data_IF_096747821361
#
_entry.id   IF_096747821361
#
_cell.length_a   1.000
_cell.length_b   1.000
_cell.length_c   1.000
_cell.angle_alpha   90.00
_cell.angle_beta   90.00
_cell.angle_gamma   90.00
#
_symmetry.space_group_name_H-M   'P 1'
#
loop_
_entity.id
_entity.type
_entity.pdbx_description
1 polymer ?
#
# COMPACT_ATOMS: atom_id res chain seq x y z
N UNK A 1 4.68 -15.03 45.63
CA UNK A 1 3.69 -14.10 44.84
C UNK A 1 4.29 -13.77 44.00
N UNK A 2 4.92 -13.37 43.02
CA UNK A 2 5.86 -12.77 42.23
C UNK A 2 5.43 -11.47 41.83
N UNK A 3 5.79 -9.98 42.61
CA UNK A 3 5.46 -8.67 41.87
C UNK A 3 5.46 -8.68 40.48
N UNK A 4 3.88 -8.32 40.02
CA UNK A 4 3.65 -8.10 38.66
C UNK A 4 4.39 -7.02 38.10
N UNK A 5 5.05 -6.89 37.20
CA UNK A 5 6.25 -5.41 36.31
C UNK A 5 6.18 -5.68 35.39
N UNK A 6 5.87 -4.12 34.81
CA UNK A 6 6.22 -3.58 33.23
C UNK A 6 7.47 -4.57 32.23
N UNK A 7 7.34 -4.97 31.42
CA UNK A 7 7.95 -5.66 30.72
C UNK A 7 9.51 -4.92 30.19
N UNK A 8 9.04 -3.60 30.25
CA UNK A 8 10.27 -2.82 29.98
C UNK A 8 10.99 -2.30 30.91
N UNK A 9 10.75 -2.64 32.37
CA UNK A 9 11.33 -2.92 33.45
C UNK A 9 12.61 -4.48 33.59
N UNK A 10 11.19 -5.71 33.14
CA UNK A 10 12.50 -6.67 32.92
C UNK A 10 13.27 -6.89 32.06
N UNK A 11 12.91 -6.35 30.69
CA UNK A 11 13.70 -6.32 29.62
C UNK A 11 14.99 -5.61 29.60
N UNK A 12 15.20 -4.09 30.44
CA UNK A 12 15.68 -3.33 31.09
C UNK A 12 17.12 -4.23 31.93
N UNK A 13 16.41 -5.19 33.17
CA UNK A 13 17.33 -5.71 33.80
C UNK A 13 17.77 -6.83 33.24
N UNK A 14 17.10 -7.51 32.01
CA UNK A 14 17.90 -8.92 31.57
C UNK A 14 18.97 -8.18 30.51
N UNK A 15 18.58 -6.97 29.66
CA UNK A 15 20.03 -6.79 28.46
C UNK A 15 21.09 -5.99 29.49
N UNK A 16 20.68 -5.36 30.85
CA UNK A 16 20.97 -4.25 31.17
C UNK A 16 21.41 -2.82 30.61
N UNK A 17 20.65 -2.28 30.36
CA UNK A 17 20.11 -1.70 29.28
C UNK A 17 19.36 0.01 29.95
N UNK A 18 18.75 1.01 29.54
CA UNK A 18 18.02 1.97 29.55
C UNK A 18 16.19 1.16 29.81
N UNK A 19 15.52 1.63 30.27
CA UNK A 19 14.24 1.39 30.30
C UNK A 19 13.58 1.96 28.88
N UNK A 20 14.14 2.99 28.10
CA UNK A 20 13.83 3.76 26.94
C UNK A 20 14.19 2.76 25.93
N UNK A 21 16.04 2.27 25.78
CA UNK A 21 15.98 1.00 24.92
C UNK A 21 15.40 -0.44 25.18
N UNK A 22 15.15 -0.86 26.34
CA UNK A 22 14.32 -1.71 26.72
C UNK A 22 12.37 -1.60 26.05
N UNK A 23 12.08 -0.57 25.85
CA UNK A 23 10.93 -0.06 25.03
C UNK A 23 10.90 0.15 23.64
N UNK A 24 11.93 0.16 23.17
CA UNK A 24 12.14 -0.05 21.52
C UNK A 24 12.75 -1.11 21.02
N UNK A 25 13.54 -2.31 22.56
CA UNK A 25 13.49 -3.68 21.51
C UNK A 25 12.36 -4.54 21.60
N UNK A 26 11.07 -3.92 22.75
CA UNK A 26 9.73 -4.42 23.17
C UNK A 26 9.12 -3.95 21.44
N UNK A 27 9.02 -2.23 21.11
CA UNK A 27 8.62 -1.85 20.17
C UNK A 27 9.20 -2.35 18.93
N UNK A 28 10.09 -2.77 18.52
CA UNK A 28 10.73 -3.55 17.73
C UNK A 28 10.55 -4.82 17.35
N UNK A 29 10.00 -5.45 18.61
CA UNK A 29 9.25 -6.94 18.44
C UNK A 29 10.10 -7.85 18.41
N UNK A 30 11.47 -7.72 19.27
CA UNK A 30 12.66 -8.32 19.85
C UNK A 30 12.42 -9.27 20.99
N UNK A 31 11.24 -9.00 21.59
CA UNK A 31 10.92 -9.45 22.87
C UNK A 31 10.00 -10.73 22.64
N UNK A 32 10.22 -11.46 23.24
CA UNK A 32 8.81 -12.54 23.45
C UNK A 32 8.34 -12.78 25.15
N UNK A 33 7.68 -13.10 25.17
CA UNK A 33 7.07 -13.96 26.50
C UNK A 33 6.56 -15.16 26.64
N UNK A 34 6.69 -15.84 27.11
CA UNK A 34 6.59 -17.33 26.98
C UNK A 34 6.28 -17.53 25.63
N UNK A 35 7.14 -17.17 24.83
CA UNK A 35 7.14 -17.54 23.20
C UNK A 35 6.94 -16.99 22.16
N UNK A 36 5.73 -15.92 22.23
CA UNK A 36 4.75 -14.98 22.01
C UNK A 36 5.57 -13.51 21.93
N UNK A 37 5.69 -12.78 20.67
CA UNK A 37 6.05 -11.60 20.51
C UNK A 37 4.90 -10.82 21.13
N UNK A 38 5.81 -9.65 22.12
CA UNK A 38 5.32 -8.53 22.96
C UNK A 38 5.93 -7.81 22.44
N UNK A 39 4.63 -6.43 21.82
CA UNK A 39 4.93 -5.68 21.23
C UNK A 39 4.74 -4.29 22.11
N UNK A 40 4.02 -4.08 23.13
CA UNK A 40 3.43 -3.32 24.16
C UNK A 40 4.79 -2.81 25.67
N UNK A 41 5.59 -1.88 26.07
CA UNK A 41 6.31 -1.72 26.88
C UNK A 41 5.73 -1.89 28.03
N UNK A 42 4.21 -1.64 28.47
CA UNK A 42 3.53 -1.59 29.48
C UNK A 42 2.62 -2.67 29.88
N UNK A 43 3.32 -3.89 29.04
CA UNK A 43 2.55 -5.71 29.19
C UNK A 43 3.42 -5.65 30.67
N UNK A 44 2.24 -6.08 31.18
CA UNK A 44 2.62 -6.59 33.15
C UNK A 44 3.06 -8.33 32.38
N UNK A 45 4.33 -8.94 33.43
CA UNK A 45 4.95 -9.64 33.58
C UNK A 45 4.98 -9.90 35.28
N UNK A 46 5.05 -11.18 35.96
CA UNK A 46 5.14 -11.84 36.82
C UNK A 46 6.31 -12.85 37.31
N UNK A 47 5.77 -14.26 36.61
CA UNK A 47 6.74 -15.43 36.34
C UNK A 47 6.86 -15.97 34.95
N UNK A 48 6.56 -15.23 34.02
CA UNK A 48 6.36 -15.75 32.60
C UNK A 48 7.90 -15.66 32.05
N UNK A 49 8.34 -16.48 31.27
CA UNK A 49 9.47 -16.46 30.70
C UNK A 49 9.47 -15.49 29.64
N UNK A 50 10.47 -14.10 30.18
CA UNK A 50 10.54 -13.33 29.02
C UNK A 50 12.10 -13.39 28.37
N UNK A 51 11.88 -13.67 27.15
CA UNK A 51 13.55 -13.94 25.99
C UNK A 51 13.59 -11.97 25.16
N UNK A 52 15.21 -12.06 25.18
CA UNK A 52 15.54 -10.90 24.14
C UNK A 52 16.39 -11.30 22.96
N UNK A 53 15.56 -11.65 21.44
CA UNK A 53 16.07 -11.99 20.59
C UNK A 53 17.94 -11.98 20.44
N UNK A 54 18.48 -12.48 19.53
CA UNK A 54 19.78 -12.16 20.11
C UNK A 54 20.24 -11.68 18.78
N UNK A 55 19.71 -11.64 17.59
CA UNK A 55 19.78 -10.87 16.81
C UNK A 55 19.17 -9.04 16.92
N UNK A 56 18.80 -8.62 18.16
CA UNK A 56 18.12 -7.39 19.10
C UNK A 56 18.85 -6.29 18.12
N UNK A 57 18.12 -5.20 17.45
CA UNK A 57 18.58 -4.25 17.54
C UNK A 57 18.00 -2.89 17.44
N UNK A 58 19.00 -2.02 18.55
CA UNK A 58 17.87 -0.83 18.88
C UNK A 58 18.17 0.10 17.60
N UNK A 59 16.82 -0.04 17.01
CA UNK A 59 16.47 0.83 15.96
C UNK A 59 15.34 1.44 16.25
N UNK A 60 14.88 2.68 15.34
CA UNK A 60 13.92 3.57 16.07
C UNK A 60 12.49 3.02 15.53
N UNK A 61 11.73 3.02 15.57
CA UNK A 61 10.65 2.48 14.94
C UNK A 61 10.26 3.50 13.84
N UNK A 62 10.66 3.25 12.64
CA UNK A 62 10.37 3.49 11.16
C UNK A 62 8.77 3.34 11.01
N UNK A 63 8.14 4.68 10.21
CA UNK A 63 6.84 4.25 9.88
C UNK A 63 6.78 3.19 8.69
N UNK A 64 5.21 2.46 8.72
CA UNK A 64 5.51 1.59 7.35
C UNK A 64 4.84 1.96 6.17
N UNK A 65 5.17 1.47 5.09
CA UNK A 65 4.75 2.25 3.54
C UNK A 65 4.62 0.77 3.15
N UNK A 66 3.23 0.15 2.83
CA UNK A 66 2.72 -1.31 2.52
C UNK A 66 2.32 -1.18 1.04
N UNK A 67 2.74 -1.79 -0.02
CA UNK A 67 1.77 -1.86 -1.08
C UNK A 67 1.19 -2.85 -1.41
N UNK A 68 -0.58 -2.66 -1.68
CA UNK A 68 -1.59 -3.65 -1.99
C UNK A 68 -2.11 -3.57 -3.10
N UNK A 69 -2.20 -4.89 -3.84
CA UNK A 69 -3.06 -5.29 -4.65
C UNK A 69 -4.38 -5.50 -4.27
N UNK A 70 -5.24 -4.30 -4.50
CA UNK A 70 -6.39 -4.09 -4.74
C UNK A 70 -7.12 -4.74 -5.10
N UNK A 71 -8.00 -5.58 -4.87
CA UNK A 71 -8.99 -6.54 -5.34
C UNK A 71 -10.48 -5.08 -6.27
N UNK A 72 -11.26 -5.58 -7.13
CA UNK A 72 -12.46 -4.49 -7.46
C UNK A 72 -13.82 -5.13 -6.19
N UNK A 73 -13.91 -3.77 -6.01
CA UNK A 73 -15.32 -3.79 -4.84
C UNK A 73 -14.67 -3.15 -3.91
N UNK A 74 -13.60 -2.70 -3.47
CA UNK A 74 -12.69 -1.57 -2.26
C UNK A 74 -12.79 -0.31 -2.57
N UNK A 75 -13.11 -0.02 -1.49
CA UNK A 75 -12.89 1.98 -1.77
C UNK A 75 -11.46 2.03 -1.60
N UNK A 76 -10.74 3.13 -2.09
CA UNK A 76 -9.60 3.75 -1.43
C UNK A 76 -10.13 5.11 -0.87
N UNK A 77 -11.39 5.97 -0.99
CA UNK A 77 -11.92 7.07 -0.38
C UNK A 77 -12.71 6.39 -0.18
N UNK A 78 -13.22 6.97 1.32
CA UNK A 78 -14.78 6.11 1.76
C UNK A 78 -14.75 5.21 2.61
N UNK A 79 -16.35 5.50 3.29
CA UNK A 79 -16.16 3.98 4.46
C UNK A 79 -16.71 2.43 3.93
N UNK A 80 -17.23 2.43 2.67
CA UNK A 80 -18.21 1.58 2.37
C UNK A 80 -17.15 0.64 1.68
N UNK A 81 -16.63 -0.65 2.57
CA UNK A 81 -15.89 -1.60 2.06
C UNK A 81 -14.04 -1.00 1.89
N UNK A 82 -13.92 -0.02 3.16
CA UNK A 82 -12.20 0.57 2.90
C UNK A 82 -11.65 -0.97 2.32
N UNK A 83 -10.07 -0.38 1.83
CA UNK A 83 -9.06 -1.31 1.27
C UNK A 83 -8.28 -1.57 2.65
N UNK A 84 -8.11 -0.65 3.83
CA UNK A 84 -7.31 -0.58 5.01
C UNK A 84 -7.22 -1.83 5.66
N UNK A 85 -8.37 -2.76 5.65
CA UNK A 85 -8.49 -3.94 6.44
C UNK A 85 -8.27 -4.97 5.65
N UNK A 86 -7.77 -5.50 4.01
CA UNK A 86 -6.85 -5.99 4.00
C UNK A 86 -5.37 -6.15 4.01
N UNK A 87 -4.68 -5.00 4.56
CA UNK A 87 -3.45 -5.06 5.29
C UNK A 87 -3.72 -5.64 6.32
N UNK A 88 -3.21 -6.71 6.31
CA UNK A 88 -3.50 -7.79 7.48
C UNK A 88 -2.20 -8.71 7.69
N UNK A 89 -1.21 -9.24 9.06
CA UNK A 89 -0.55 -9.99 8.94
C UNK A 89 -0.58 -11.34 7.81
N UNK A 90 -1.87 -11.69 7.63
CA UNK A 90 -2.11 -12.79 6.90
C UNK A 90 -2.49 -12.76 5.55
N UNK A 91 -2.42 -11.99 4.89
CA UNK A 91 -2.47 -11.43 3.87
C UNK A 91 -0.93 -10.88 2.98
N UNK A 92 -0.09 -10.86 4.00
CA UNK A 92 1.22 -10.35 3.43
C UNK A 92 1.69 -11.55 1.87
N UNK A 93 1.92 -11.07 1.16
CA UNK A 93 2.76 -11.60 0.21
C UNK A 93 3.64 -12.58 -0.07
N UNK A 94 3.57 -14.10 0.06
CA UNK A 94 4.51 -14.89 0.28
C UNK A 94 5.66 -15.01 -0.06
N UNK A 95 6.20 -14.26 -1.31
CA UNK A 95 7.65 -13.81 -1.88
C UNK A 95 7.39 -12.57 -1.50
N UNK A 96 7.33 -11.89 -0.72
CA UNK A 96 7.74 -10.74 -0.40
C UNK A 96 9.16 -10.58 0.13
N UNK A 97 10.01 -9.68 -1.04
CA UNK A 97 11.50 -9.53 -1.06
C UNK A 97 12.34 -8.90 0.12
N UNK A 98 11.60 -7.83 0.83
CA UNK A 98 11.27 -6.35 1.60
C UNK A 98 12.38 -7.44 3.29
N UNK A 99 12.37 -8.56 3.53
CA UNK A 99 12.76 -9.19 4.38
C UNK A 99 12.66 -8.23 6.06
N UNK A 100 11.30 -7.23 5.95
CA UNK A 100 10.46 -6.42 6.85
C UNK A 100 10.20 -7.48 8.17
N UNK A 101 10.66 -7.34 9.25
CA UNK A 101 10.02 -7.90 10.32
C UNK A 101 8.53 -7.43 10.36
N UNK A 102 7.29 -8.53 10.88
CA UNK A 102 5.69 -7.81 10.69
C UNK A 102 5.93 -7.20 12.58
N UNK A 103 5.34 -5.92 12.00
CA UNK A 103 5.17 -5.70 13.97
C UNK A 103 3.30 -5.12 13.62
N UNK A 104 3.13 -5.36 14.88
CA UNK A 104 1.34 -4.92 14.96
C UNK A 104 1.25 -3.65 14.92
N UNK A 105 1.74 -2.56 15.13
CA UNK A 105 2.00 -1.10 14.79
C UNK A 105 2.12 -0.92 13.08
N UNK A 106 2.79 -1.59 12.27
CA UNK A 106 2.56 -1.17 11.06
C UNK A 106 0.83 -1.30 9.92
N UNK A 107 0.15 -1.83 10.71
CA UNK A 107 -0.68 -1.99 10.43
C UNK A 107 -2.38 -0.71 11.05
N UNK A 108 -1.98 -0.18 12.04
CA UNK A 108 -2.33 0.91 12.48
C UNK A 108 -2.47 2.55 12.10
N UNK A 109 -3.58 3.17 11.67
CA UNK A 109 -3.21 4.12 11.05
C UNK A 109 -2.53 4.76 9.77
N UNK A 110 -3.07 3.72 8.81
CA UNK A 110 -2.53 3.82 7.78
C UNK A 110 -3.25 4.37 6.83
N UNK A 111 -2.99 5.35 6.06
CA UNK A 111 -3.92 5.88 4.77
C UNK A 111 -3.59 5.91 3.35
N UNK A 112 -4.55 5.60 2.89
CA UNK A 112 -4.12 5.06 1.84
C UNK A 112 -3.89 6.23 0.43
N UNK A 113 -2.84 6.26 -0.06
CA UNK A 113 -2.31 7.44 -1.13
C UNK A 113 -2.75 6.80 -2.58
N UNK A 114 -2.66 8.08 -3.20
CA UNK A 114 -3.27 7.65 -5.04
C UNK A 114 -4.26 6.78 -4.93
N UNK A 115 -5.36 7.56 -4.71
CA UNK A 115 -6.53 6.42 -4.86
C UNK A 115 -7.00 5.63 -6.11
N UNK A 116 -7.61 4.99 -5.98
CA UNK A 116 -8.11 4.32 -7.34
C UNK A 116 -9.48 3.89 -7.35
N UNK A 117 -10.40 3.82 -8.48
CA UNK A 117 -11.58 3.96 -8.41
C UNK A 117 -12.10 2.42 -7.99
N UNK A 118 -13.00 2.16 -7.49
CA UNK A 118 -14.11 1.12 -6.51
C UNK A 118 -13.95 -0.33 -7.57
N UNK A 119 -14.44 -0.02 -8.63
CA UNK A 119 -14.40 -1.27 -10.06
C UNK A 119 -12.90 -1.43 -10.77
N UNK A 120 -12.16 -0.67 -10.32
CA UNK A 120 -10.45 -0.87 -11.01
C UNK A 120 -9.70 -1.71 -9.64
N UNK A 121 -9.34 -2.74 -10.26
CA UNK A 121 -8.02 -3.14 -9.29
C UNK A 121 -6.49 -2.75 -9.74
N UNK A 122 -5.58 -3.44 -8.56
CA UNK A 122 -4.29 -2.94 -9.17
C UNK A 122 -3.41 -2.32 -7.43
N UNK A 123 -2.59 -1.71 -7.72
CA UNK A 123 -1.60 -1.02 -6.70
C UNK A 123 -2.23 -0.35 -6.35
N UNK A 124 -2.26 -0.09 -5.10
CA UNK A 124 -2.70 0.75 -4.12
C UNK A 124 -1.26 0.57 -2.74
N UNK A 125 -1.01 2.23 -2.34
CA UNK A 125 -0.06 2.74 -1.71
C UNK A 125 -0.81 2.63 -0.44
N UNK A 126 -0.47 1.92 1.13
CA UNK A 126 -1.18 2.15 2.40
C UNK A 126 -0.28 3.13 3.16
N UNK A 127 0.11 4.50 3.89
CA UNK A 127 1.56 4.70 4.53
C UNK A 127 1.15 5.22 5.74
N UNK A 128 2.23 5.02 6.77
CA UNK A 128 2.16 5.84 8.20
C UNK A 128 3.06 7.25 7.64
N UNK A 129 4.17 7.09 6.71
CA UNK A 129 5.12 7.76 6.48
C UNK A 129 4.34 9.31 6.00
N UNK A 130 4.86 10.50 6.95
CA UNK A 130 4.37 11.60 6.45
C UNK A 130 5.38 12.02 4.89
N UNK A 131 6.66 11.61 4.50
CA UNK A 131 7.40 11.98 4.07
C UNK A 131 6.64 11.38 2.36
N UNK A 132 6.28 9.91 2.55
CA UNK A 132 5.42 9.17 1.33
C UNK A 132 4.27 9.90 1.02
N UNK A 133 3.38 10.28 2.10
CA UNK A 133 2.03 10.61 1.95
C UNK A 133 2.32 12.33 1.20
N UNK A 134 3.51 13.57 1.45
CA UNK A 134 3.43 14.54 0.81
C UNK A 134 3.61 13.88 -0.38
N UNK A 135 4.71 13.35 -0.80
CA UNK A 135 5.15 12.91 -2.30
C UNK A 135 3.95 12.77 -3.37
N UNK A 136 3.52 11.77 -1.92
CA UNK A 136 1.90 11.37 -3.42
C UNK A 136 0.80 11.86 -3.37
N UNK A 137 0.75 12.76 -2.35
CA UNK A 137 -0.24 14.08 -2.74
C UNK A 137 0.33 15.48 -3.09
N UNK A 138 1.00 15.65 -2.65
CA UNK A 138 1.70 17.33 -3.22
C UNK A 138 2.23 17.25 -4.98
N UNK A 139 3.25 16.22 -5.16
CA UNK A 139 3.10 15.93 -6.42
C UNK A 139 2.87 14.59 -7.07
N UNK A 140 1.45 14.54 -7.01
CA UNK A 140 0.41 13.61 -7.13
C UNK A 140 0.70 13.61 -9.08
N UNK A 141 0.43 14.89 -9.68
CA UNK A 141 0.26 15.10 -11.19
C UNK A 141 1.50 15.27 -11.74
N UNK A 142 2.89 14.91 -11.38
CA UNK A 142 3.62 14.78 -11.30
C UNK A 142 4.33 13.09 -12.26
N UNK A 143 3.36 12.22 -10.85
CA UNK A 143 4.00 10.82 -10.72
C UNK A 143 3.10 10.11 -11.99
N UNK A 144 3.97 9.71 -12.71
CA UNK A 144 3.38 8.68 -14.11
C UNK A 144 2.84 7.11 -13.40
N UNK A 145 2.02 7.08 -13.92
CA UNK A 145 0.80 5.92 -13.66
C UNK A 145 0.77 5.07 -14.69
N UNK A 146 0.83 3.97 -14.71
CA UNK A 146 0.40 2.25 -15.62
C UNK A 146 -0.55 1.78 -15.47
N UNK A 147 -1.73 1.35 -16.48
CA UNK A 147 -3.08 0.73 -15.99
C UNK A 147 -2.98 0.05 -17.40
N UNK A 148 -3.57 -0.85 -16.86
CA UNK A 148 -4.00 -2.13 -18.43
C UNK A 148 -5.44 -1.92 -17.84
N UNK A 149 -6.38 -1.71 -19.29
CA UNK A 149 -7.33 -1.15 -19.50
C UNK A 149 -8.01 -2.48 -20.28
N UNK A 150 -8.96 -3.33 -20.10
CA UNK A 150 -9.48 -4.00 -20.93
C UNK A 150 -10.53 -3.70 -21.48
N UNK A 151 -11.12 -3.74 -22.27
CA UNK A 151 -11.67 -3.09 -23.73
C UNK A 151 -12.62 -3.96 -24.38
N UNK A 152 -13.95 -3.35 -24.78
CA UNK A 152 -15.15 -4.12 -25.71
C UNK A 152 -15.38 -2.68 -26.58
N UNK A 153 -15.85 -3.52 -28.21
CA UNK A 153 -16.41 -2.13 -29.12
C UNK A 153 -15.35 -2.09 -30.35
N UNK A 154 -15.37 -1.29 -30.87
CA UNK A 154 -14.55 -0.90 -31.51
C UNK A 154 -13.86 0.46 -31.85
N UNK A 155 -12.74 0.51 -31.60
CA UNK A 155 -12.27 2.12 -31.56
C UNK A 155 -12.47 2.59 -33.05
N UNK A 156 -13.00 4.25 -32.84
CA UNK A 156 -13.26 5.10 -33.51
C UNK A 156 -12.29 5.27 -34.80
N UNK A 157 -12.09 5.76 -35.93
CA UNK A 157 -10.84 5.84 -36.81
C UNK A 157 -10.22 7.46 -35.79
N UNK A 158 -9.02 7.22 -36.19
CA UNK A 158 -8.17 7.99 -34.73
C UNK A 158 -8.25 8.14 -34.25
N UNK A 159 -9.13 6.89 -33.08
CA UNK A 159 -8.98 6.57 -31.54
C UNK A 159 -7.83 6.84 -30.88
N UNK A 160 -6.91 5.91 -31.17
CA UNK A 160 -6.02 5.62 -30.35
C UNK A 160 -5.07 7.00 -30.66
N UNK A 161 -4.79 7.77 -31.57
CA UNK A 161 -3.94 9.25 -31.24
C UNK A 161 -4.62 9.91 -30.50
N UNK A 162 -6.22 9.78 -30.41
CA UNK A 162 -6.79 11.02 -29.62
C UNK A 162 -6.97 10.27 -28.33
N UNK A 163 -6.48 9.28 -27.59
CA UNK A 163 -6.29 8.87 -26.65
C UNK A 163 -5.02 8.99 -25.89
N UNK A 164 -4.38 9.32 -27.03
CA UNK A 164 -2.55 9.79 -26.53
C UNK A 164 -2.95 11.27 -26.29
N UNK A 165 -3.53 12.10 -26.95
CA UNK A 165 -3.68 13.54 -27.31
C UNK A 165 -5.13 14.16 -27.61
N UNK A 166 -5.75 15.06 -27.31
CA UNK A 166 -7.04 15.67 -27.25
C UNK A 166 -8.41 15.58 -27.32
N UNK A 167 -8.35 14.47 -25.66
CA UNK A 167 -9.60 14.61 -25.05
C UNK A 167 -9.55 15.28 -24.07
N UNK A 168 -10.65 15.42 -23.58
CA UNK A 168 -10.96 16.68 -22.54
C UNK A 168 -11.98 15.31 -21.24
N UNK A 169 -11.87 16.03 -19.93
CA UNK A 169 -12.53 15.53 -19.20
C UNK A 169 -12.91 16.46 -17.77
N UNK A 170 -14.02 16.64 -17.48
CA UNK A 170 -14.71 17.65 -17.18
C UNK A 170 -14.06 19.00 -16.67
N UNK A 171 -15.13 18.76 -18.47
CA UNK A 171 -14.43 20.37 -19.22
C UNK A 171 -13.39 20.96 -19.26
N UNK A 172 -12.34 19.96 -19.23
CA UNK A 172 -10.71 20.63 -19.34
C UNK A 172 -9.60 19.63 -20.55
N UNK A 173 -9.21 20.49 -20.49
CA UNK A 173 -8.12 19.46 -22.52
C UNK A 173 -7.16 19.01 -20.99
N UNK A 174 -6.96 17.02 -21.56
CA UNK A 174 -6.53 16.54 -20.95
C UNK A 174 -5.12 16.78 -21.44
N UNK A 175 -3.75 16.43 -20.81
CA UNK A 175 -2.04 16.34 -20.71
C UNK A 175 -1.86 15.29 -21.93
N UNK A 176 -0.93 15.44 -22.21
CA UNK A 176 -0.60 14.14 -23.25
C UNK A 176 0.14 13.22 -22.46
N UNK A 177 -0.39 11.86 -22.46
CA UNK A 177 -0.47 10.54 -22.17
C UNK A 177 0.39 9.51 -23.29
N UNK A 178 0.63 8.59 -22.74
CA UNK A 178 1.08 7.25 -24.00
C UNK A 178 0.31 6.29 -23.77
N UNK A 179 -0.58 5.78 -24.76
CA UNK A 179 -1.65 5.27 -24.64
C UNK A 179 -0.85 3.68 -25.90
N UNK A 180 -1.16 2.61 -26.04
CA UNK A 180 -0.78 1.35 -26.83
C UNK A 180 -1.90 0.40 -26.59
N UNK A 181 -1.89 -0.41 -27.41
CA UNK A 181 -2.16 -1.49 -27.65
C UNK A 181 -1.52 -2.42 -27.04
N UNK A 182 -2.11 -3.02 -25.94
CA UNK A 182 -1.21 -4.69 -25.68
C UNK A 182 -1.37 -5.59 -25.94
N UNK A 183 -2.52 -5.99 -26.23
CA UNK A 183 -3.21 -6.82 -27.49
C UNK A 183 -4.68 -6.38 -28.08
N UNK A 184 -5.38 -7.03 -28.16
CA UNK A 184 -6.87 -6.90 -29.53
C UNK A 184 -7.66 -6.23 -28.47
N UNK A 185 -7.26 -6.68 -27.27
CA UNK A 185 -8.83 -6.06 -25.90
C UNK A 185 -8.17 -5.22 -25.03
N UNK A 186 -6.95 -5.15 -25.20
CA UNK A 186 -6.58 -4.03 -23.71
C UNK A 186 -5.66 -3.62 -24.55
N UNK A 187 -5.62 -1.89 -23.28
CA UNK A 187 -4.99 -0.61 -24.31
C UNK A 187 -3.88 -0.55 -22.73
N UNK A 188 -2.54 -0.30 -23.03
CA UNK A 188 -1.95 0.10 -22.18
C UNK A 188 -2.02 1.79 -21.63
N UNK A 189 -1.91 2.20 -20.73
CA UNK A 189 -1.72 3.65 -20.31
C UNK A 189 -0.89 4.03 -19.78
N UNK A 190 0.31 4.97 -20.08
CA UNK A 190 1.21 5.80 -19.36
C UNK A 190 0.55 7.31 -19.17
N UNK A 191 0.31 7.70 -17.80
CA UNK A 191 -0.70 8.91 -17.47
C UNK A 191 -0.45 9.04 -16.25
N UNK A 192 -0.55 10.68 -16.16
CA UNK A 192 0.29 11.22 -15.15
C UNK A 192 -1.21 12.15 -14.25
N UNK A 193 -1.04 12.73 -13.04
CA UNK A 193 -2.79 13.41 -12.73
C UNK A 193 -3.83 12.76 -13.09
N UNK A 194 -4.14 11.34 -13.54
CA UNK A 194 -5.28 10.45 -13.38
C UNK A 194 -6.75 10.79 -12.57
N UNK A 195 -7.52 11.13 -12.78
CA UNK A 195 -8.65 11.52 -11.84
C UNK A 195 -9.75 10.21 -12.20
N UNK A 196 -10.39 10.29 -11.03
CA UNK A 196 -11.58 8.76 -10.74
C UNK A 196 -12.25 9.25 -11.83
N UNK A 197 -12.68 7.89 -12.45
CA UNK A 197 -13.51 7.76 -13.52
C UNK A 197 -12.91 8.34 -15.12
N UNK A 198 -12.09 9.11 -15.03
CA UNK A 198 -11.25 9.24 -16.21
C UNK A 198 -11.13 8.29 -16.94
N UNK A 199 -10.35 7.38 -16.98
CA UNK A 199 -10.06 6.66 -18.00
C UNK A 199 -10.92 5.67 -18.50
N UNK A 200 -12.61 5.11 -17.72
CA UNK A 200 -13.47 4.98 -18.80
C UNK A 200 -14.09 5.80 -19.64
N UNK A 201 -14.37 7.26 -19.13
CA UNK A 201 -14.61 8.25 -20.21
C UNK A 201 -13.76 8.76 -21.33
N UNK A 202 -12.09 8.44 -20.87
CA UNK A 202 -11.48 8.67 -22.17
C UNK A 202 -11.16 7.64 -23.44
N UNK A 203 -12.05 6.28 -22.73
CA UNK A 203 -12.39 5.22 -23.48
C UNK A 203 -13.42 5.21 -24.49
N UNK A 204 -14.50 5.90 -24.09
CA UNK A 204 -16.10 6.08 -24.29
C UNK A 204 -16.08 6.91 -25.32
N UNK A 205 -15.15 8.00 -25.18
CA UNK A 205 -15.14 9.36 -26.12
C UNK A 205 -14.52 8.64 -27.75
N UNK A 206 -13.89 7.16 -27.23
CA UNK A 206 -13.47 7.16 -28.71
C UNK A 206 -13.89 5.59 -29.29
N UNK A 207 -15.55 5.56 -28.44
CA UNK A 207 -16.45 4.02 -28.95
C UNK A 207 -16.08 3.09 -28.13
N UNK A 208 -15.05 3.04 -27.06
CA UNK A 208 -14.60 1.58 -26.38
C UNK A 208 -15.15 1.71 -25.33
N UNK A 209 -15.86 0.59 -24.29
CA UNK A 209 -16.51 -0.06 -23.07
C UNK A 209 -15.36 -0.34 -22.64
N UNK A 210 -15.11 0.14 -21.36
CA UNK A 210 -14.30 -0.86 -20.26
C UNK A 210 -14.44 -1.48 -19.60
N UNK A 211 -14.01 -2.59 -19.54
CA UNK A 211 -14.43 -4.14 -19.00
C UNK A 211 -13.87 -4.26 -17.94
N UNK A 212 -12.25 -3.81 -17.29
CA UNK A 212 -11.64 -4.28 -16.38
C UNK A 212 -10.71 -3.11 -15.94
N UNK A 213 -10.33 -2.46 -15.35
CA UNK A 213 -9.21 -1.50 -14.96
C UNK A 213 -8.25 -2.21 -14.32
N UNK A 214 -6.85 -1.93 -14.25
CA UNK A 214 -5.66 -2.93 -13.63
C UNK A 214 -4.66 -1.36 -13.69
N UNK A 215 -4.40 -1.36 -12.20
CA UNK A 215 -3.06 -0.13 -12.30
C UNK A 215 -1.82 -1.29 -11.94
N UNK A 216 -0.77 -1.31 -12.71
CA UNK A 216 -0.30 -2.13 -12.80
C UNK A 216 2.05 -1.41 -12.41
N UNK A 217 1.13 0.06 -12.26
CA UNK A 217 3.04 0.62 -11.72
C UNK A 217 2.60 2.11 -11.08
N UNK A 218 2.87 2.89 -9.89
CA UNK A 218 3.49 4.26 -9.54
C UNK A 218 4.43 4.61 -9.75
N UNK A 219 4.64 5.21 -10.50
CA UNK A 219 5.97 5.81 -10.33
C UNK A 219 7.01 4.89 -11.21
N UNK A 220 8.34 4.61 -10.01
CA UNK A 220 9.01 3.49 -10.39
C UNK A 220 8.51 1.89 -9.90
N UNK A 221 7.36 1.73 -9.06
CA UNK A 221 7.04 1.19 -8.49
C UNK A 221 6.54 0.17 -8.77
N UNK A 222 5.82 -1.10 -9.77
CA UNK A 222 5.37 -1.96 -10.03
C UNK A 222 4.97 -2.84 -9.43
N UNK A 223 3.20 -3.14 -9.66
CA UNK A 223 2.48 -4.07 -8.68
C UNK A 223 3.33 -5.51 -8.65
N UNK A 224 4.34 -5.57 -9.85
CA UNK A 224 4.84 -7.23 -10.16
C UNK A 224 3.95 -8.20 -10.18
N UNK A 225 4.49 -9.48 -9.56
CA UNK A 225 3.27 -10.37 -9.53
C UNK A 225 2.83 -10.80 -7.78
N UNK A 226 2.19 -9.69 -7.19
CA UNK A 226 1.99 -9.57 -6.35
C UNK A 226 0.31 -9.88 -6.28
N UNK A 227 -0.28 -11.45 -5.92
CA UNK A 227 -1.29 -11.92 -5.60
C UNK A 227 -2.21 -10.55 -5.37
N UNK A 228 -3.65 -10.49 -6.00
CA UNK A 228 -4.33 -10.09 -5.32
C UNK A 228 -5.15 -10.25 -3.97
N UNK A 229 -5.02 -8.90 -3.55
CA UNK A 229 -5.84 -8.81 -1.86
C UNK A 229 -4.62 -9.20 -1.05
N UNK A 230 -3.40 -9.30 -1.23
CA UNK A 230 -2.25 -8.95 -0.64
C UNK A 230 -1.46 -8.25 -0.67
N UNK A 231 -0.21 -7.91 -0.13
CA UNK A 231 0.68 -7.06 0.63
C UNK A 231 2.18 -7.40 0.38
#
# INVERSE_FOLDING_TARGET
>A
MSDSVRLAKRVAELARCSRSEAAQYIEGGWVTVDGHVVEQPQHMVAGERVELDPGARLEAAEPATLLLHKPVGFETIGDDNPVTPLARPETRWADDPSGVRLLQRHFHRLTTLMPLDRDASGLVVLSQDGRVWRRLTEDRDEIEQEFVVEVDGQIAPYGLRRLNHGLHYNGRALPLCKVSWQNEIRLRFAIKGVQGGQLRDMCAQVGLTVVAIRRIRIGRVPLAKMPVGSW
#
